data_IF_869139525621
#
_entry.id   IF_869139525621
#
_cell.length_a   1.000
_cell.length_b   1.000
_cell.length_c   1.000
_cell.angle_alpha   90.00
_cell.angle_beta   90.00
_cell.angle_gamma   90.00
#
_symmetry.space_group_name_H-M   'P 1'
#
loop_
_entity.id
_entity.type
_entity.pdbx_description
1 polymer ?
#
# COMPACT_ATOMS: atom_id res chain seq x y z
N UNK A 1 -17.80 8.64 24.55
CA UNK A 1 -18.17 7.50 23.69
C UNK A 1 -17.10 7.44 22.34
N UNK A 2 -16.44 8.24 21.96
CA UNK A 2 -15.49 7.79 21.24
C UNK A 2 -14.18 7.17 21.32
N UNK A 3 -13.97 6.19 21.24
CA UNK A 3 -13.19 5.32 21.32
C UNK A 3 -12.67 4.56 20.26
N UNK A 4 -13.01 4.99 19.07
CA UNK A 4 -12.67 4.73 17.18
C UNK A 4 -11.36 5.68 16.85
N UNK A 5 -10.97 6.37 17.51
CA UNK A 5 -9.99 7.39 16.84
C UNK A 5 -8.81 7.89 17.61
N UNK A 6 -8.89 7.00 18.96
CA UNK A 6 -7.71 7.35 19.42
C UNK A 6 -6.98 5.78 19.07
N UNK A 7 -5.82 6.17 18.50
CA UNK A 7 -4.70 4.85 18.05
C UNK A 7 -4.67 4.23 19.60
N UNK A 8 -4.96 2.71 19.64
CA UNK A 8 -5.25 1.52 20.54
C UNK A 8 -3.31 1.39 20.93
N UNK A 9 -2.73 2.57 21.81
CA UNK A 9 -1.61 2.76 22.01
C UNK A 9 0.00 4.40 21.75
N UNK A 10 -1.12 4.97 21.04
CA UNK A 10 -0.76 6.32 20.35
C UNK A 10 -1.37 6.85 19.63
N UNK A 11 -0.69 8.36 18.92
CA UNK A 11 -1.16 9.20 18.10
C UNK A 11 -0.88 8.66 16.63
N UNK A 12 -2.21 8.89 15.60
CA UNK A 12 -1.78 8.43 14.36
C UNK A 12 -2.33 6.81 14.23
N UNK A 13 -3.45 6.31 14.65
CA UNK A 13 -3.65 4.71 14.95
C UNK A 13 -4.32 4.65 13.20
N UNK A 14 -5.31 5.51 12.85
CA UNK A 14 -5.84 5.56 11.91
C UNK A 14 -7.03 4.50 11.63
N UNK A 15 -7.17 3.53 11.21
CA UNK A 15 -8.10 2.66 10.22
C UNK A 15 -8.32 1.73 11.31
N UNK A 16 -6.85 1.17 11.85
CA UNK A 16 -6.49 -0.39 12.45
C UNK A 16 -7.10 -1.18 11.38
N UNK A 17 -7.29 -1.54 10.24
CA UNK A 17 -8.02 -2.19 9.49
C UNK A 17 -6.76 -2.59 8.37
N UNK A 18 -5.54 -3.45 8.56
CA UNK A 18 -4.26 -3.78 7.59
C UNK A 18 -4.67 -4.76 6.77
N UNK A 19 -4.46 -4.41 5.39
CA UNK A 19 -4.13 -5.90 4.76
C UNK A 19 -3.07 -5.95 3.73
N UNK A 20 -2.89 -7.56 3.48
CA UNK A 20 -1.34 -7.93 2.74
C UNK A 20 -2.18 -8.37 1.62
N UNK A 21 -1.25 -8.19 0.55
CA UNK A 21 -1.66 -9.08 -0.70
C UNK A 21 -0.40 -10.43 -0.38
N UNK A 22 0.20 -10.42 0.14
CA UNK A 22 1.68 -11.37 0.91
C UNK A 22 2.47 -11.57 -0.63
N UNK A 23 3.92 -11.40 -0.12
CA UNK A 23 5.05 -11.83 -0.96
C UNK A 23 6.46 -12.75 -0.30
N UNK A 24 7.23 -12.29 -1.53
CA UNK A 24 8.36 -13.52 -1.25
C UNK A 24 8.41 -14.99 -1.16
N UNK A 25 8.09 -15.80 -2.76
CA UNK A 25 8.37 -16.86 -2.56
C UNK A 25 9.54 -17.30 -1.81
N UNK A 26 9.07 -18.64 -0.75
CA UNK A 26 10.41 -19.29 -0.13
C UNK A 26 10.61 -20.72 -0.49
N UNK A 27 9.58 -20.69 -1.57
CA UNK A 27 9.80 -22.24 -2.15
C UNK A 27 9.35 -22.61 -3.80
N UNK A 28 9.88 -23.65 -4.30
CA UNK A 28 9.15 -23.86 -5.72
C UNK A 28 8.00 -24.56 -6.11
N UNK A 29 7.58 -24.71 -5.38
CA UNK A 29 6.02 -25.58 -5.46
C UNK A 29 4.79 -24.83 -6.13
N UNK A 30 5.40 -23.71 -6.87
CA UNK A 30 4.72 -22.82 -8.16
C UNK A 30 4.13 -21.76 -7.37
N UNK A 31 3.58 -20.63 -8.49
CA UNK A 31 3.14 -19.22 -7.90
C UNK A 31 1.97 -18.82 -7.35
N UNK A 32 1.43 -19.82 -7.50
CA UNK A 32 0.16 -20.22 -6.60
C UNK A 32 0.06 -20.28 -5.29
N UNK A 33 1.10 -21.34 -4.75
CA UNK A 33 1.07 -21.99 -3.82
C UNK A 33 2.47 -22.25 -2.71
N UNK A 34 3.35 -21.47 -3.08
CA UNK A 34 4.82 -21.12 -2.15
C UNK A 34 4.39 -20.41 -1.08
N UNK A 35 4.94 -21.08 0.00
CA UNK A 35 5.06 -20.45 1.14
C UNK A 35 5.71 -18.96 0.81
N UNK A 36 4.78 -17.98 1.99
CA UNK A 36 5.39 -16.50 1.46
C UNK A 36 5.94 -16.29 2.60
N UNK A 37 7.25 -14.96 2.65
CA UNK A 37 7.85 -14.50 3.74
C UNK A 37 6.99 -13.54 4.28
N UNK A 38 5.63 -12.87 3.35
CA UNK A 38 5.35 -12.09 4.24
C UNK A 38 3.95 -12.56 3.97
N UNK A 39 2.76 -13.29 5.09
CA UNK A 39 1.37 -13.92 4.71
C UNK A 39 0.50 -13.18 4.08
N UNK A 40 -0.69 -13.20 3.49
CA UNK A 40 -1.55 -12.65 2.98
C UNK A 40 -2.43 -12.70 3.97
N UNK A 41 -3.08 -11.59 3.89
CA UNK A 41 -4.34 -11.57 4.91
C UNK A 41 -4.46 -10.24 5.36
N UNK A 42 -5.84 -9.92 6.25
CA UNK A 42 -6.36 -9.22 6.26
C UNK A 42 -6.52 -9.20 7.91
N UNK A 43 -6.26 -7.59 8.76
CA UNK A 43 -6.70 -8.03 10.32
C UNK A 43 -8.39 -6.51 9.93
N UNK A 44 -8.94 -5.92 10.95
CA UNK A 44 -10.29 -5.55 10.81
C UNK A 44 -10.28 -5.31 12.19
N UNK A 45 -10.16 -3.87 12.22
CA UNK A 45 -10.94 -2.96 14.29
C UNK A 45 -9.37 -3.33 14.78
N UNK A 46 -8.02 -3.43 14.57
CA UNK A 46 -7.57 -3.67 15.53
C UNK A 46 -7.44 -5.25 16.26
N UNK A 47 -8.15 -5.64 15.99
CA UNK A 47 -8.66 -7.06 16.29
C UNK A 47 -7.26 -8.46 16.14
N UNK A 48 -6.29 -8.53 16.99
CA UNK A 48 -5.06 -8.91 17.09
C UNK A 48 -5.29 -10.65 17.09
N UNK A 49 -6.51 -10.80 17.74
CA UNK A 49 -6.58 -12.47 17.59
C UNK A 49 -7.25 -12.99 16.51
N UNK A 50 -7.61 -12.62 15.35
CA UNK A 50 -8.61 -13.01 14.41
C UNK A 50 -7.65 -12.44 12.89
N UNK A 51 -7.08 -13.32 11.61
CA UNK A 51 -6.71 -13.06 10.76
C UNK A 51 -8.29 -13.89 9.55
N UNK A 52 -8.33 -12.92 8.55
CA UNK A 52 -9.36 -13.13 7.22
C UNK A 52 -8.39 -13.09 6.01
N UNK A 53 -8.91 -14.13 4.82
CA UNK A 53 -8.41 -14.29 3.73
C UNK A 53 -8.63 -13.42 2.78
N UNK A 54 -7.86 -12.77 1.99
CA UNK A 54 -7.99 -11.57 1.13
C UNK A 54 -8.23 -12.26 -0.03
N UNK A 55 -9.39 -12.05 -0.25
CA UNK A 55 -9.75 -12.21 -2.25
C UNK A 55 -9.93 -11.15 -3.04
N UNK A 56 -9.01 -11.19 -3.97
CA UNK A 56 -8.89 -10.19 -4.91
C UNK A 56 -10.09 -9.64 -6.00
N UNK A 57 -10.70 -10.21 -5.99
CA UNK A 57 -12.37 -10.18 -6.76
C UNK A 57 -13.24 -8.78 -5.63
N UNK A 58 -12.51 -8.44 -4.66
CA UNK A 58 -13.39 -7.80 -3.61
C UNK A 58 -12.58 -6.28 -3.86
N UNK A 59 -12.14 -6.27 -3.77
CA UNK A 59 -11.55 -4.90 -4.43
C UNK A 59 -11.51 -4.27 -5.55
N UNK A 60 -12.20 -2.84 -5.49
CA UNK A 60 -12.84 -1.84 -5.91
C UNK A 60 -12.02 -0.31 -6.16
N UNK A 61 -12.72 0.09 -6.84
CA UNK A 61 -11.63 2.03 -6.40
C UNK A 61 -13.13 2.59 -6.72
N UNK A 62 -13.36 3.72 -6.31
CA UNK A 62 -14.23 4.35 -5.98
C UNK A 62 -13.76 6.18 -6.58
N UNK A 63 -14.38 6.45 -7.26
CA UNK A 63 -14.22 7.92 -8.07
C UNK A 63 -14.97 8.99 -7.73
N UNK A 64 -15.70 9.16 -6.60
CA UNK A 64 -16.18 9.92 -6.65
C UNK A 64 -16.05 11.58 -6.25
N UNK A 65 -15.02 11.21 -5.63
CA UNK A 65 -14.31 12.43 -4.86
C UNK A 65 -13.16 12.51 -5.33
N UNK A 66 -12.86 11.72 -6.09
CA UNK A 66 -11.59 11.94 -7.28
C UNK A 66 -12.00 12.40 -8.62
N UNK A 67 -11.31 13.61 -9.03
CA UNK A 67 -11.37 14.06 -9.96
C UNK A 67 -10.92 12.88 -11.91
N UNK A 68 -12.16 12.10 -11.62
CA UNK A 68 -11.98 11.35 -12.93
C UNK A 68 -13.57 10.77 -13.08
N UNK A 69 -14.39 10.73 -14.75
CA UNK A 69 -15.09 10.28 -14.82
C UNK A 69 -15.75 8.88 -13.94
N UNK A 70 -17.13 9.20 -13.43
CA UNK A 70 -17.23 7.51 -12.83
C UNK A 70 -18.81 7.48 -13.10
N UNK A 71 -18.71 6.06 -13.07
CA UNK A 71 -19.77 5.20 -13.84
C UNK A 71 -20.89 5.30 -12.74
N UNK A 72 -20.62 6.29 -11.24
CA UNK A 72 -21.68 6.00 -10.13
C UNK A 72 -21.51 5.06 -9.54
N UNK A 73 -20.65 4.03 -9.51
CA UNK A 73 -20.28 3.46 -8.52
C UNK A 73 -18.58 2.83 -8.50
N UNK A 74 -18.25 2.04 -7.39
CA UNK A 74 -16.63 1.15 -7.25
C UNK A 74 -17.01 0.64 -8.26
N UNK A 75 -15.39 0.40 -9.33
CA UNK A 75 -14.92 -0.48 -10.04
C UNK A 75 -14.08 -1.60 -9.57
N UNK A 76 -13.94 -2.89 -10.07
CA UNK A 76 -12.95 -3.43 -9.94
C UNK A 76 -12.30 -3.32 -11.48
N UNK A 77 -10.37 -3.41 -11.06
CA UNK A 77 -9.44 -3.02 -11.53
C UNK A 77 -9.50 -3.77 -13.00
N UNK A 78 -10.30 -5.04 -13.73
CA UNK A 78 -10.22 -5.41 -14.85
C UNK A 78 -11.52 -4.81 -15.20
N UNK A 79 -12.35 -4.07 -14.83
CA UNK A 79 -13.59 -3.00 -15.66
C UNK A 79 -13.05 -1.83 -15.38
N UNK A 80 -12.09 -1.24 -14.49
CA UNK A 80 -12.01 0.05 -13.78
C UNK A 80 -11.77 1.05 -15.31
N UNK A 81 -12.05 2.54 -15.25
CA UNK A 81 -11.72 3.28 -16.18
C UNK A 81 -11.00 4.27 -15.58
N UNK A 82 -10.25 5.20 -16.29
CA UNK A 82 -9.30 5.65 -15.97
C UNK A 82 -9.50 7.49 -17.00
N UNK A 83 -10.81 8.02 -17.12
CA UNK A 83 -10.90 9.46 -17.61
C UNK A 83 -11.00 10.46 -16.99
N UNK A 84 -9.71 11.62 -17.33
CA UNK A 84 -9.57 12.49 -16.36
C UNK A 84 -11.48 13.90 -16.36
N UNK A 85 -11.13 14.01 -15.04
CA UNK A 85 -12.53 14.94 -15.29
C UNK A 85 -11.93 15.67 -14.17
N UNK A 86 -11.40 17.20 -14.33
CA UNK A 86 -11.28 18.03 -13.17
C UNK A 86 -11.72 19.10 -13.36
N UNK A 87 -12.72 19.31 -12.20
CA UNK A 87 -13.90 20.12 -11.51
C UNK A 87 -13.43 21.61 -10.57
N UNK A 88 -11.52 21.72 -10.83
CA UNK A 88 -11.09 22.62 -10.26
C UNK A 88 -11.22 22.71 -8.61
N UNK A 89 -10.27 24.32 -7.75
CA UNK A 89 -10.57 24.10 -6.70
C UNK A 89 -11.81 25.71 -6.18
N UNK A 90 -11.74 25.66 -5.00
CA UNK A 90 -12.70 26.69 -4.76
C UNK A 90 -11.79 27.95 -4.03
N UNK A 91 -12.09 29.06 -4.61
CA UNK A 91 -11.55 30.13 -4.56
C UNK A 91 -11.87 30.69 -3.50
N UNK A 92 -11.27 31.72 -2.99
CA UNK A 92 -11.57 32.58 -1.46
C UNK A 92 -11.08 33.71 -1.88
N UNK A 93 -11.74 34.93 -1.20
CA UNK A 93 -11.02 36.33 -1.19
C UNK A 93 -9.86 36.54 -1.05
N UNK A 94 -9.16 35.43 0.31
CA UNK A 94 -8.08 35.52 0.52
C UNK A 94 -6.80 35.21 -0.42
N UNK A 95 -7.21 34.63 -2.03
CA UNK A 95 -6.36 34.71 -2.87
C UNK A 95 -5.70 33.45 -2.62
N UNK A 96 -6.25 32.19 -1.82
CA UNK A 96 -5.79 31.15 -1.42
C UNK A 96 -6.97 30.11 -2.35
N UNK A 97 -6.12 29.16 -3.06
CA UNK A 97 -6.84 28.05 -3.59
C UNK A 97 -7.44 26.78 -2.56
N UNK A 98 -8.79 26.27 -2.43
CA UNK A 98 -9.23 25.39 -1.69
C UNK A 98 -9.87 24.10 -1.91
N UNK A 99 -9.42 23.13 -1.68
CA UNK A 99 -9.97 21.48 -1.93
C UNK A 99 -11.49 21.88 -1.73
N UNK A 100 -12.29 21.44 -2.59
CA UNK A 100 -14.12 21.19 -2.40
C UNK A 100 -14.21 19.38 -2.19
N UNK A 101 -14.09 19.58 -0.48
CA UNK A 101 -13.87 18.22 0.23
C UNK A 101 -15.28 17.01 0.15
N UNK A 102 -16.10 18.25 -0.34
CA UNK A 102 -17.95 17.54 -0.57
C UNK A 102 -18.10 17.08 -1.66
N UNK A 103 -17.19 17.60 -2.83
CA UNK A 103 -16.96 17.57 -3.86
C UNK A 103 -15.66 16.65 -4.49
N UNK A 104 -15.16 16.12 -6.12
CA UNK A 104 -13.98 16.22 -6.03
C UNK A 104 -12.90 17.01 -5.83
N UNK A 105 -11.98 16.15 -5.08
CA UNK A 105 -10.67 16.92 -4.63
C UNK A 105 -9.05 16.30 -4.55
N UNK A 106 -8.86 15.05 -5.36
CA UNK A 106 -7.89 14.43 -5.57
C UNK A 106 -8.33 13.67 -7.19
N UNK A 107 -6.10 13.64 -7.22
CA UNK A 107 -5.92 12.92 -8.37
C UNK A 107 -5.93 11.48 -8.32
N UNK A 108 -5.89 10.75 -6.61
CA UNK A 108 -5.41 9.95 -6.31
C UNK A 108 -6.87 8.84 -6.19
N UNK A 109 -7.71 7.85 -6.77
CA UNK A 109 -8.73 6.98 -6.39
C UNK A 109 -9.02 6.81 -4.98
N UNK A 110 -9.91 6.02 -4.89
CA UNK A 110 -10.49 5.65 -3.56
C UNK A 110 -10.59 4.05 -3.70
N UNK A 111 -9.41 3.68 -3.63
CA UNK A 111 -9.60 1.88 -3.61
C UNK A 111 -10.45 1.44 -1.96
N UNK A 112 -11.32 0.15 -2.30
CA UNK A 112 -11.26 -0.46 -1.37
C UNK A 112 -12.04 -1.99 -1.10
N UNK A 113 -11.51 -2.87 0.34
CA UNK A 113 -11.84 -3.79 0.57
C UNK A 113 -12.99 -4.50 0.30
N UNK A 114 -13.98 -5.38 -0.29
CA UNK A 114 -15.17 -5.40 0.38
C UNK A 114 -15.96 -3.79 0.83
N UNK A 115 -15.71 -3.00 -0.52
CA UNK A 115 -16.34 -1.71 0.95
C UNK A 115 -15.81 -1.12 1.78
N UNK A 116 -15.23 -1.39 2.18
CA UNK A 116 -14.10 -0.80 3.64
C UNK A 116 -12.61 -0.10 2.91
N UNK A 117 -12.66 0.82 4.12
CA UNK A 117 -11.15 1.49 3.45
C UNK A 117 -10.22 0.61 4.86
N UNK A 118 -9.00 0.36 4.39
CA UNK A 118 -8.20 -0.13 4.81
C UNK A 118 -6.37 0.39 4.30
N UNK A 119 -5.45 -0.09 5.40
CA UNK A 119 -3.84 0.44 5.50
C UNK A 119 -3.11 -0.87 5.01
N UNK A 120 -2.38 -0.53 4.40
CA UNK A 120 -1.15 -1.07 3.53
C UNK A 120 0.29 -0.54 3.84
N UNK A 121 1.18 -1.40 4.04
CA UNK A 121 2.67 -0.65 4.45
C UNK A 121 2.86 -1.77 5.33
N UNK A 122 4.39 -1.79 5.38
CA UNK A 122 4.72 -2.32 6.36
C UNK A 122 4.36 -2.75 8.06
N UNK A 123 3.79 -1.68 8.46
CA UNK A 123 2.94 -1.42 9.81
C UNK A 123 1.83 -3.03 9.21
N UNK A 124 1.23 -3.14 8.01
CA UNK A 124 -0.10 -3.66 7.87
C UNK A 124 0.86 -5.59 7.91
N UNK A 125 1.88 -5.48 7.17
CA UNK A 125 2.28 -6.75 6.96
C UNK A 125 3.10 -7.09 8.51
N UNK A 126 3.61 -6.29 9.17
CA UNK A 126 4.14 -7.06 10.61
C UNK A 126 2.57 -7.20 11.16
N UNK A 127 1.70 -6.32 11.17
CA UNK A 127 0.36 -6.78 12.10
C UNK A 127 -0.12 -8.19 11.66
N UNK A 128 -0.89 -8.27 10.48
CA UNK A 128 -0.77 -9.35 9.30
C UNK A 128 0.21 -10.78 10.07
N UNK A 129 1.56 -10.77 9.92
CA UNK A 129 2.23 -11.48 10.37
C UNK A 129 2.15 -11.87 11.51
N UNK A 130 1.82 -10.85 12.62
CA UNK A 130 2.48 -11.70 13.91
C UNK A 130 1.19 -12.01 14.44
N UNK A 131 -0.36 -11.63 13.97
CA UNK A 131 -1.70 -12.30 13.90
C UNK A 131 -1.26 -13.66 13.48
N UNK A 132 -0.84 -13.78 12.00
CA UNK A 132 -1.18 -15.30 11.41
C UNK A 132 -0.08 -16.19 12.07
N UNK A 133 0.48 -16.06 13.25
CA UNK A 133 1.28 -16.72 13.78
C UNK A 133 2.73 -17.27 13.43
N UNK A 134 3.58 -15.93 12.39
CA UNK A 134 4.46 -15.85 11.68
C UNK A 134 5.60 -15.81 12.53
N UNK A 135 6.40 -16.99 12.73
CA UNK A 135 7.51 -17.22 13.63
C UNK A 135 8.63 -15.84 13.84
N UNK A 136 8.83 -16.21 12.37
CA UNK A 136 9.99 -15.09 12.26
C UNK A 136 9.33 -13.24 12.44
N UNK A 137 8.20 -13.07 11.74
CA UNK A 137 8.05 -12.08 12.29
C UNK A 137 7.88 -11.64 13.42
N UNK A 138 7.28 -12.48 14.49
CA UNK A 138 6.92 -12.44 15.89
C UNK A 138 8.32 -12.15 16.36
N UNK A 139 9.19 -13.06 16.22
CA UNK A 139 10.65 -12.24 16.87
C UNK A 139 10.84 -11.03 16.88
N UNK A 140 10.85 -10.62 15.43
CA UNK A 140 11.32 -9.01 14.35
C UNK A 140 10.78 -7.97 15.49
N UNK A 141 9.19 -8.18 15.89
CA UNK A 141 8.44 -7.31 16.29
C UNK A 141 8.77 -7.85 18.21
N UNK A 142 8.89 -8.79 18.25
CA UNK A 142 8.94 -9.36 20.02
C UNK A 142 10.35 -8.62 20.30
N UNK A 143 11.27 -8.25 19.29
CA UNK A 143 12.58 -7.74 19.74
C UNK A 143 12.76 -6.10 20.39
N UNK A 144 11.85 -5.94 19.36
CA UNK A 144 11.54 -4.43 19.10
C UNK A 144 10.55 -3.89 20.39
N UNK A 145 9.78 -4.80 21.10
CA UNK A 145 8.58 -4.48 21.80
C UNK A 145 9.60 -4.84 23.76
N UNK A 146 10.68 -6.24 23.48
CA UNK A 146 10.95 -6.30 24.67
C UNK A 146 12.43 -4.83 24.75
N UNK A 147 12.92 -4.39 23.33
CA UNK A 147 13.88 -3.55 23.69
C UNK A 147 13.36 -1.95 24.33
N UNK A 148 12.04 -1.73 23.64
CA UNK A 148 11.81 -0.36 24.25
C UNK A 148 10.73 -0.62 25.12
N UNK A 149 10.37 -1.53 25.47
CA UNK A 149 9.30 -1.89 26.84
C UNK A 149 7.95 -1.77 26.47
N UNK A 150 7.52 -1.59 25.38
CA UNK A 150 6.10 -1.12 24.77
C UNK A 150 5.17 -2.11 24.58
N UNK A 151 3.87 -1.96 25.17
CA UNK A 151 2.74 -2.97 24.68
C UNK A 151 2.66 -2.89 23.00
N UNK A 152 2.15 -4.42 22.50
CA UNK A 152 1.97 -4.54 20.94
C UNK A 152 1.20 -3.25 20.58
N UNK A 153 -0.09 -3.10 21.62
CA UNK A 153 -0.81 -1.84 20.44
C UNK A 153 -0.20 -0.73 20.40
N UNK A 154 0.95 -0.26 20.88
CA UNK A 154 2.33 0.54 20.06
C UNK A 154 2.38 0.52 18.90
N UNK A 155 2.03 -0.39 18.24
CA UNK A 155 2.09 -1.10 16.82
C UNK A 155 1.20 0.11 15.59
N UNK A 156 0.34 0.38 16.59
CA UNK A 156 -1.25 1.19 15.82
C UNK A 156 -0.80 2.60 16.43
N UNK A 157 0.22 3.02 15.65
CA UNK A 157 0.50 4.42 15.57
C UNK A 157 1.51 5.23 14.75
N UNK A 158 1.44 6.44 14.32
CA UNK A 158 2.61 7.02 13.20
C UNK A 158 4.01 6.34 14.15
N UNK A 159 4.33 6.11 15.35
CA UNK A 159 5.46 5.50 15.80
C UNK A 159 5.56 4.19 15.00
N UNK A 160 4.38 3.50 15.60
CA UNK A 160 4.37 1.98 15.29
C UNK A 160 4.47 1.80 13.99
N UNK A 161 4.14 2.72 13.17
CA UNK A 161 4.48 2.65 11.13
C UNK A 161 5.80 2.86 11.34
N UNK A 162 6.63 3.69 11.91
CA UNK A 162 7.75 4.21 11.84
C UNK A 162 9.03 2.63 12.41
N UNK A 163 8.38 2.39 13.31
CA UNK A 163 9.25 1.09 13.89
C UNK A 163 8.71 -0.21 13.19
N UNK A 164 7.56 -0.72 12.24
CA UNK A 164 7.68 -1.34 11.39
C UNK A 164 7.88 -1.48 10.21
N UNK A 165 8.39 0.01 9.88
CA UNK A 165 9.88 -0.12 8.19
C UNK A 165 10.97 -0.47 9.00
N UNK A 166 11.47 -0.26 10.04
CA UNK A 166 12.71 -0.42 10.32
C UNK A 166 12.81 -2.15 10.43
N UNK A 167 11.84 -2.48 11.19
CA UNK A 167 11.53 -3.88 12.20
C UNK A 167 11.71 -4.85 10.43
N UNK A 168 10.87 -4.54 9.36
CA UNK A 168 10.81 -4.78 8.06
C UNK A 168 12.19 -4.63 7.21
N UNK A 169 12.93 -4.05 7.65
CA UNK A 169 14.25 -3.51 7.42
C UNK A 169 14.86 -4.53 7.71
N UNK A 170 15.78 -5.02 8.76
CA UNK A 170 15.93 -5.77 9.37
C UNK A 170 15.95 -6.90 9.20
N UNK A 171 14.98 -7.37 8.94
CA UNK A 171 14.09 -8.36 8.86
C UNK A 171 14.61 -9.03 7.55
N UNK A 172 14.48 -7.98 6.30
CA UNK A 172 14.66 -8.34 5.00
C UNK A 172 16.18 -8.42 4.77
N UNK A 173 16.98 -7.93 5.64
CA UNK A 173 18.40 -8.16 5.73
C UNK A 173 19.35 -9.38 5.74
N UNK A 174 18.63 -10.09 6.81
CA UNK A 174 18.74 -11.26 7.26
C UNK A 174 18.47 -12.26 6.40
N UNK A 175 17.49 -12.17 6.00
CA UNK A 175 16.82 -12.83 4.67
C UNK A 175 17.04 -13.29 3.09
N UNK A 176 17.43 -11.93 2.95
CA UNK A 176 17.83 -11.54 1.86
C UNK A 176 19.48 -12.68 1.59
N UNK A 177 20.64 -12.37 3.03
CA UNK A 177 21.61 -13.37 3.29
C UNK A 177 21.66 -14.86 2.77
N UNK A 178 20.23 -15.55 3.47
CA UNK A 178 20.05 -16.63 3.03
C UNK A 178 19.49 -17.22 1.51
N UNK A 179 18.62 -16.27 0.82
CA UNK A 179 18.91 -16.03 -0.57
C UNK A 179 19.57 -16.36 -1.14
N UNK A 180 21.04 -15.28 -1.09
CA UNK A 180 22.18 -14.98 -1.68
C UNK A 180 22.87 -16.52 -1.49
N UNK A 181 22.80 -17.09 -0.46
CA UNK A 181 23.64 -18.19 -0.31
C UNK A 181 22.84 -19.98 -1.23
N UNK A 182 21.46 -19.83 -0.75
CA UNK A 182 20.60 -20.43 -1.73
C UNK A 182 20.52 -20.49 -3.27
N UNK A 183 21.08 -19.46 -3.64
CA UNK A 183 21.48 -18.90 -5.43
C UNK A 183 23.06 -19.54 -5.45
N UNK A 184 24.04 -19.24 -4.14
CA UNK A 184 25.48 -19.89 -4.67
C UNK A 184 25.45 -21.44 -4.48
N UNK A 185 24.41 -22.18 -3.91
CA UNK A 185 24.41 -23.26 -4.15
C UNK A 185 23.85 -23.82 -5.29
N UNK A 186 22.90 -23.20 -5.46
CA UNK A 186 22.15 -24.00 -6.92
C UNK A 186 23.15 -23.81 -7.82
N UNK A 187 23.73 -22.61 -8.01
CA UNK A 187 24.68 -22.20 -9.29
C UNK A 187 25.91 -23.32 -8.94
N UNK A 188 26.82 -23.28 -7.65
CA UNK A 188 27.36 -24.47 -7.40
C UNK A 188 27.46 -26.13 -7.93
N UNK A 189 25.84 -26.65 -7.75
CA UNK A 189 25.16 -28.09 -7.76
C UNK A 189 24.86 -28.07 -10.04
N UNK A 190 25.40 -26.68 -10.12
CA UNK A 190 25.32 -27.07 -11.62
C UNK A 190 23.35 -26.21 -12.13
N UNK A 191 22.98 -26.11 -11.03
CA UNK A 191 21.30 -24.97 -11.72
C UNK A 191 21.75 -24.12 -11.84
N UNK A 192 21.68 -23.85 -13.52
CA UNK A 192 22.12 -22.44 -13.78
C UNK A 192 20.58 -22.20 -14.52
N UNK A 193 19.44 -22.69 -14.55
CA UNK A 193 18.72 -21.82 -14.94
C UNK A 193 17.40 -20.90 -14.62
N UNK A 194 17.97 -19.80 -15.72
CA UNK A 194 16.91 -18.74 -15.52
C UNK A 194 15.39 -18.22 -15.81
N UNK A 195 15.26 -19.32 -17.04
CA UNK A 195 13.60 -19.02 -17.48
C UNK A 195 13.30 -20.18 -18.30
N UNK A 196 12.21 -20.05 -18.20
CA UNK A 196 11.23 -21.04 -18.71
C UNK A 196 10.86 -20.48 -20.12
N UNK A 197 10.83 -21.63 -21.38
CA UNK A 197 9.86 -21.54 -22.57
C UNK A 197 8.67 -21.43 -22.43
N UNK A 198 8.31 -20.29 -22.74
CA UNK A 198 6.58 -20.22 -23.36
C UNK A 198 5.93 -20.02 -24.41
N UNK A 199 4.93 -20.14 -25.19
CA UNK A 199 4.55 -20.18 -26.05
C UNK A 199 3.33 -18.85 -26.31
N UNK A 200 4.19 -17.50 -26.42
CA UNK A 200 3.06 -16.30 -26.69
C UNK A 200 1.45 -16.71 -27.46
N UNK A 201 1.52 -17.62 -28.64
CA UNK A 201 -0.03 -17.73 -29.13
C UNK A 201 -0.56 -18.08 -28.40
N UNK A 202 -0.48 -19.24 -27.05
CA UNK A 202 -1.04 -19.55 -26.05
C UNK A 202 -1.65 -18.67 -24.90
N UNK A 203 -0.22 -17.67 -24.67
CA UNK A 203 -0.93 -17.08 -23.27
C UNK A 203 -1.38 -15.32 -24.00
N UNK A 204 -1.46 -15.26 -25.26
CA UNK A 204 -1.96 -13.94 -26.01
C UNK A 204 -3.29 -14.07 -26.23
N UNK A 205 -3.97 -14.92 -25.93
CA UNK A 205 -5.44 -15.14 -26.13
C UNK A 205 -6.26 -14.31 -25.45
N UNK A 206 -7.63 -14.13 -25.65
CA UNK A 206 -8.75 -13.05 -24.88
C UNK A 206 -8.57 -13.69 -23.32
N UNK A 207 -7.63 -12.92 -22.63
CA UNK A 207 -8.01 -13.72 -21.28
C UNK A 207 -7.82 -12.22 -20.24
N UNK A 208 -7.35 -12.51 -18.69
CA UNK A 208 -7.30 -11.75 -17.83
C UNK A 208 -5.97 -12.42 -16.81
N UNK A 209 -5.23 -11.02 -16.56
CA UNK A 209 -4.90 -11.57 -15.48
C UNK A 209 -4.12 -10.34 -14.44
N UNK A 210 -3.39 -10.79 -13.01
CA UNK A 210 -2.99 -10.16 -12.23
C UNK A 210 -1.83 -10.29 -11.73
N UNK A 211 -0.81 -9.42 -11.32
CA UNK A 211 0.68 -9.54 -10.52
C UNK A 211 -0.20 -8.75 -9.05
N UNK A 212 0.13 -9.43 -8.38
CA UNK A 212 0.07 -9.06 -6.90
C UNK A 212 1.62 -9.40 -6.15
N UNK A 213 1.65 -8.09 -5.04
CA UNK A 213 3.07 -7.95 -4.85
C UNK A 213 2.95 -6.99 -3.86
N UNK A 214 3.80 -6.97 -2.81
CA UNK A 214 4.28 -6.23 -1.63
C UNK A 214 5.61 -5.27 -1.95
N UNK A 215 4.93 -4.23 -2.22
CA UNK A 215 6.23 -3.09 -2.52
C UNK A 215 6.71 -2.28 -0.82
N UNK A 216 7.22 -1.57 -1.30
CA UNK A 216 7.98 -1.20 0.36
C UNK A 216 7.10 -0.27 1.19
N UNK A 217 5.96 0.47 -0.19
CA UNK A 217 4.82 0.82 0.49
C UNK A 217 3.77 0.27 0.99
N UNK A 218 3.66 -1.18 0.77
CA UNK A 218 2.59 -1.85 1.12
C UNK A 218 1.76 -2.77 -0.24
N UNK A 219 0.53 -2.96 -0.46
CA UNK A 219 0.12 -4.01 -1.36
C UNK A 219 -0.02 -3.45 -2.74
N UNK A 220 0.36 -4.17 -3.12
CA UNK A 220 0.37 -3.77 -5.38
C UNK A 220 -0.27 -4.59 -5.96
N UNK A 221 -1.07 -3.88 -7.03
CA UNK A 221 -1.97 -4.94 -8.03
C UNK A 221 -1.84 -4.08 -9.03
N UNK A 222 -1.35 -4.98 -10.24
CA UNK A 222 -1.96 -5.19 -11.35
C UNK A 222 -2.63 -5.83 -11.95
N UNK A 223 -3.61 -5.39 -12.72
CA UNK A 223 -5.02 -6.19 -13.29
C UNK A 223 -4.47 -5.66 -15.46
N UNK A 224 -5.11 -7.01 -15.84
CA UNK A 224 -4.75 -7.14 -17.30
C UNK A 224 -5.67 -7.42 -17.53
N UNK A 225 -6.21 -6.97 -18.86
CA UNK A 225 -7.05 -7.36 -19.53
C UNK A 225 -6.74 -7.52 -21.44
N UNK A 226 -6.38 -9.13 -21.38
CA UNK A 226 -6.06 -9.48 -23.25
C UNK A 226 -7.22 -9.40 -24.04
N UNK A 227 -7.01 -8.88 -25.61
CA UNK A 227 -7.86 -9.33 -26.24
C UNK A 227 -7.28 -8.87 -28.08
N UNK A 228 -7.52 -10.05 -28.62
CA UNK A 228 -6.88 -10.19 -29.83
C UNK A 228 -5.14 -9.90 -29.86
N UNK A 229 -4.66 -10.36 -28.86
CA UNK A 229 -3.35 -10.67 -28.56
C UNK A 229 -2.28 -9.53 -28.13
N UNK A 230 -3.58 -8.49 -27.78
CA UNK A 230 -3.34 -6.39 -27.05
C UNK A 230 -3.57 -6.72 -25.35
N UNK A 231 -2.95 -5.75 -25.22
CA UNK A 231 -3.60 -4.86 -23.75
C UNK A 231 -5.02 -4.58 -24.20
N UNK A 232 -6.16 -5.11 -24.00
CA UNK A 232 -7.54 -4.24 -23.78
C UNK A 232 -8.24 -3.18 -22.58
N UNK A 233 -7.00 -3.47 -21.34
CA UNK A 233 -7.32 -3.00 -20.25
C UNK A 233 -6.13 -3.07 -19.23
N UNK A 234 -5.68 -2.23 -18.57
CA UNK A 234 -4.32 -2.20 -17.64
C UNK A 234 -5.03 -1.45 -16.25
N UNK A 235 -5.14 -1.12 -15.18
CA UNK A 235 -5.00 -0.98 -13.62
C UNK A 235 -4.25 -1.56 -12.95
N UNK A 236 -3.57 -0.45 -12.19
CA UNK A 236 -2.50 -0.39 -11.37
C UNK A 236 -3.71 0.45 -10.16
N UNK A 237 -3.53 -0.72 -9.33
CA UNK A 237 -3.79 -0.09 -7.66
C UNK A 237 -2.74 -0.26 -6.44
N UNK A 238 -2.25 0.85 -6.47
CA UNK A 238 -0.75 0.89 -5.93
C UNK A 238 -0.95 1.32 -4.07
N UNK A 239 -0.27 1.02 -3.27
CA UNK A 239 -0.15 1.26 -2.22
C UNK A 239 -0.56 2.57 -1.46
N UNK A 240 0.29 3.50 -2.31
CA UNK A 240 0.03 5.02 -1.68
C UNK A 240 -1.47 5.62 -2.44
N UNK A 241 -1.91 4.67 -3.10
CA UNK A 241 -3.94 4.71 -3.80
C UNK A 241 -4.28 4.17 -2.39
N UNK A 242 -3.79 3.09 -1.77
CA UNK A 242 -4.96 2.61 -0.69
C UNK A 242 -4.63 3.59 0.43
N UNK A 243 -3.93 4.38 1.02
CA UNK A 243 -3.75 5.07 2.20
C UNK A 243 -4.10 6.60 1.37
N UNK A 244 -3.65 7.17 0.75
CA UNK A 244 -3.95 8.52 0.60
C UNK A 244 -5.34 8.55 -0.31
N UNK A 245 -5.78 7.37 -0.46
CA UNK A 245 -7.55 7.88 -1.55
C UNK A 245 -8.29 8.82 -0.64
N UNK A 246 -9.20 9.71 -1.36
CA UNK A 246 -9.91 10.49 -0.39
C UNK A 246 -11.19 9.18 -0.10
N UNK A 247 -12.22 10.64 0.54
CA UNK A 247 -13.38 9.43 0.85
C UNK A 247 -13.96 9.18 -0.80
N UNK A 248 -14.92 8.10 -0.05
CA UNK A 248 -15.81 7.25 -0.73
C UNK A 248 -17.16 7.83 -1.12
N UNK A 249 -17.90 7.43 -1.75
CA UNK A 249 -19.08 7.41 -2.09
C UNK A 249 -19.92 7.64 -0.65
N UNK A 250 -19.51 7.06 0.56
CA UNK A 250 -20.05 6.40 1.86
C UNK A 250 -19.61 7.34 2.63
N UNK A 251 -18.43 8.25 2.09
CA UNK A 251 -18.07 9.12 3.05
C UNK A 251 -16.44 8.94 4.10
N UNK A 252 -16.22 7.39 3.92
CA UNK A 252 -15.47 6.79 4.85
C UNK A 252 -14.30 7.34 4.30
N UNK A 253 -13.32 7.63 5.45
CA UNK A 253 -11.90 8.30 5.46
C UNK A 253 -11.01 7.07 4.91
N UNK A 254 -9.89 7.92 4.15
CA UNK A 254 -8.69 6.95 3.89
C UNK A 254 -7.58 7.18 5.04
N UNK A 255 -6.68 6.13 5.07
CA UNK A 255 -5.65 5.86 5.55
C UNK A 255 -5.20 7.22 6.43
N UNK A 256 -5.03 8.19 5.80
CA UNK A 256 -3.85 9.42 5.97
C UNK A 256 -5.36 10.40 6.41
N UNK A 257 -6.49 10.08 6.18
CA UNK A 257 -7.35 10.83 6.77
C UNK A 257 -7.91 10.63 7.96
N UNK A 258 -8.04 9.47 8.41
CA UNK A 258 -8.11 9.07 9.49
C UNK A 258 -7.23 8.74 10.62
N UNK A 259 -5.98 8.81 10.36
CA UNK A 259 -4.88 9.16 11.03
C UNK A 259 -4.39 10.43 11.69
N UNK A 260 -5.04 11.49 11.25
CA UNK A 260 -4.70 12.99 11.69
C UNK A 260 -5.89 13.02 12.59
N UNK A 261 -7.24 12.43 12.56
CA UNK A 261 -7.82 12.72 13.76
C UNK A 261 -7.43 12.66 14.81
N UNK A 262 -7.87 13.51 15.99
CA UNK A 262 -7.45 13.85 17.14
C UNK A 262 -5.48 14.07 17.96
N UNK A 263 -5.06 14.75 16.08
CA UNK A 263 -3.73 14.84 16.54
C UNK A 263 -3.80 16.55 17.11
N UNK A 264 -3.16 16.55 17.73
CA UNK A 264 -3.00 17.92 18.92
C UNK A 264 -1.68 18.53 17.83
N UNK A 265 -1.91 19.82 17.51
CA UNK A 265 -1.19 20.71 16.64
C UNK A 265 -1.08 21.81 17.71
N UNK A 266 0.50 22.08 18.56
CA UNK A 266 0.89 22.93 19.13
C UNK A 266 0.98 24.27 18.65
N UNK A 267 1.68 24.15 17.04
CA UNK A 267 1.82 25.83 16.09
C UNK A 267 1.15 25.54 15.20
N UNK A 268 -0.35 26.02 14.69
CA UNK A 268 -1.07 25.89 13.44
C UNK A 268 0.09 26.55 12.00
N UNK A 269 0.64 27.20 12.33
CA UNK A 269 1.41 28.04 10.96
C UNK A 269 2.88 26.94 11.28
N UNK A 270 3.27 25.97 11.83
CA UNK A 270 4.06 25.17 11.92
C UNK A 270 3.27 23.54 12.21
N UNK A 271 3.16 23.25 11.38
CA UNK A 271 2.28 21.80 11.84
C UNK A 271 2.76 20.30 11.77
N UNK A 272 4.28 20.42 12.56
CA UNK A 272 5.11 19.36 12.69
C UNK A 272 4.43 17.44 12.88
N UNK A 273 3.42 17.74 13.39
CA UNK A 273 2.42 16.61 14.01
C UNK A 273 1.59 16.65 12.75
N UNK A 274 1.25 17.10 11.84
CA UNK A 274 0.93 16.62 10.55
C UNK A 274 1.89 15.85 9.58
N UNK A 275 3.05 16.74 9.44
CA UNK A 275 4.15 16.15 8.85
C UNK A 275 4.24 14.30 9.37
N UNK A 276 4.72 14.34 10.27
CA UNK A 276 5.41 13.48 11.24
C UNK A 276 4.08 12.14 10.84
N UNK A 277 3.04 12.55 10.94
CA UNK A 277 2.17 11.27 11.05
C UNK A 277 1.86 11.57 9.51
N UNK A 278 1.53 11.95 8.47
CA UNK A 278 1.45 11.87 7.27
C UNK A 278 2.58 11.02 6.11
N UNK A 279 4.18 11.72 7.13
CA UNK A 279 4.98 11.23 6.02
C UNK A 279 5.67 9.48 7.21
N UNK A 280 5.22 9.05 8.19
CA UNK A 280 4.65 8.05 8.71
C UNK A 280 4.49 6.65 7.93
N UNK A 281 3.81 6.90 6.85
CA UNK A 281 3.42 5.99 5.81
C UNK A 281 4.27 6.01 4.33
N UNK A 282 5.00 7.11 4.52
CA UNK A 282 6.14 7.15 3.42
C UNK A 282 5.63 7.58 2.01
N UNK A 283 4.72 8.59 1.77
CA UNK A 283 3.89 8.73 0.39
C UNK A 283 4.95 8.89 -0.35
N UNK A 284 4.69 8.02 -1.99
CA UNK A 284 4.68 8.45 -3.14
C UNK A 284 3.68 9.03 -3.76
N UNK A 285 3.28 9.92 -4.16
CA UNK A 285 2.43 10.50 -4.71
C UNK A 285 2.25 9.84 -6.73
N UNK A 286 3.74 10.03 -7.18
CA UNK A 286 3.90 9.72 -8.29
C UNK A 286 3.57 8.27 -8.53
N UNK A 287 3.72 7.01 -7.73
CA UNK A 287 2.93 6.13 -7.34
C UNK A 287 1.20 6.29 -7.97
N UNK A 288 0.76 7.00 -6.37
CA UNK A 288 -0.61 7.03 -6.48
C UNK A 288 -1.45 7.19 -7.55
N UNK A 289 -0.73 8.39 -8.36
CA UNK A 289 -1.51 8.89 -9.48
C UNK A 289 -0.91 8.28 -10.81
N UNK A 290 0.02 7.84 -10.77
CA UNK A 290 0.49 6.86 -11.86
C UNK A 290 1.17 7.66 -13.40
N UNK A 291 1.90 8.77 -12.88
CA UNK A 291 1.94 10.20 -13.48
C UNK A 291 2.51 8.89 -14.84
N UNK A 292 2.78 8.92 -16.24
CA UNK A 292 3.22 8.69 -16.83
C UNK A 292 3.24 9.29 -18.20
N UNK A 293 4.33 10.03 -18.83
CA UNK A 293 4.87 10.12 -19.92
C UNK A 293 4.92 9.84 -21.51
N UNK A 294 4.06 9.50 -22.06
CA UNK A 294 3.88 8.67 -23.34
C UNK A 294 4.59 9.29 -24.28
N UNK A 295 5.36 10.37 -24.46
CA UNK A 295 5.84 11.00 -25.35
C UNK A 295 7.15 11.30 -24.86
N UNK A 296 7.88 10.98 -23.73
CA UNK A 296 9.39 10.60 -23.41
C UNK A 296 9.74 12.59 -23.01
N UNK A 297 8.89 13.44 -22.53
CA UNK A 297 9.75 14.19 -22.25
C UNK A 297 9.36 14.58 -20.64
N UNK A 298 10.93 14.31 -20.81
CA UNK A 298 11.45 14.37 -19.40
C UNK A 298 10.96 15.43 -18.34
N UNK A 299 10.17 14.82 -17.15
CA UNK A 299 8.93 15.71 -16.38
C UNK A 299 10.14 16.47 -15.19
N UNK A 300 11.10 15.22 -14.77
CA UNK A 300 12.13 16.31 -13.55
C UNK A 300 13.42 15.58 -13.89
N UNK A 301 14.48 16.43 -14.12
CA UNK A 301 15.81 15.74 -13.21
C UNK A 301 16.49 16.43 -11.83
N UNK A 302 16.43 15.20 -11.06
CA UNK A 302 16.87 15.35 -9.45
C UNK A 302 18.48 14.71 -9.75
N UNK A 303 19.11 16.19 -9.46
CA UNK A 303 20.75 15.49 -9.34
C UNK A 303 21.06 15.48 -7.84
N UNK A 304 20.89 14.16 -7.24
CA UNK A 304 21.58 14.55 -5.91
C UNK A 304 22.80 14.19 -5.51
N UNK A 305 23.44 15.15 -5.24
CA UNK A 305 24.99 15.57 -4.70
C UNK A 305 25.79 14.14 -4.14
N UNK A 306 26.08 13.53 -4.17
CA UNK A 306 26.70 12.20 -3.36
C UNK A 306 27.63 12.84 -2.38
N UNK A 307 27.91 14.40 -2.54
CA UNK A 307 28.99 14.82 -1.43
C UNK A 307 28.00 15.19 -0.08
N UNK A 308 27.95 14.51 0.91
CA UNK A 308 28.11 15.16 2.23
C UNK A 308 29.26 15.62 2.37
N UNK A 309 29.46 16.83 1.95
CA UNK A 309 30.61 17.94 2.76
C UNK A 309 29.85 19.04 3.51
N UNK A 310 29.85 18.91 4.69
CA UNK A 310 29.69 19.95 6.07
C UNK A 310 30.85 21.04 5.75
#
# INVERSE_FOLDING_TARGET
>A
KDATYKGVGGTGGGLLSYMTYGDFRLDDTGFYKSKLLFPKGLVLNGDLSKIYPVDSNKIAEDVTHSWYEGTGKPEHPYVGTTIPKYTGLKKKEDGYSYLKTEEKYSWIKSPRYDGKPVEVGPLARMVVGYVSGDEKIKKYVGNFLKRSGLPIEVLFSTVGRTAARAIETELMADTMMGWVDELALNAASGDLSTWSEFDFDKVSVDTKGMGLAEAPRGSLGHWVVVKDGKVANYQAVVPSTWNAGPRDAKGELGAYEASLIGTKVADPEQPLEIIRTVHSFDPCIACAVHVVDTKGKELAVYKVDPTCAF
#
